data_IF_068559162358
#
_entry.id   IF_068559162358
#
_cell.length_a   1.000
_cell.length_b   1.000
_cell.length_c   1.000
_cell.angle_alpha   90.00
_cell.angle_beta   90.00
_cell.angle_gamma   90.00
#
_symmetry.space_group_name_H-M   'P 1'
#
loop_
_entity.id
_entity.type
_entity.pdbx_description
1 polymer ?
#
# COMPACT_ATOMS: atom_id res chain seq x y z
N UNK A 1 10.54 -5.79 39.61
CA UNK A 1 9.88 -4.40 39.13
C UNK A 1 10.89 -3.91 38.87
N UNK A 2 11.52 -3.19 37.20
CA UNK A 2 12.43 -2.37 37.28
C UNK A 2 12.46 -1.08 37.76
N UNK A 3 12.99 -0.36 38.67
CA UNK A 3 12.86 0.81 39.32
C UNK A 3 12.56 1.82 38.12
N UNK A 4 11.70 2.79 38.07
CA UNK A 4 11.26 4.01 36.94
C UNK A 4 12.82 5.17 36.76
N UNK A 5 13.60 4.80 35.88
CA UNK A 5 14.89 6.08 35.74
C UNK A 5 14.35 7.24 36.40
N UNK A 6 15.00 7.93 37.17
CA UNK A 6 14.49 9.92 37.55
C UNK A 6 15.66 10.71 36.71
N UNK A 7 15.14 10.90 35.54
CA UNK A 7 15.80 11.75 34.90
C UNK A 7 16.36 13.04 35.34
N UNK A 8 17.59 13.23 35.67
CA UNK A 8 18.32 14.43 35.64
C UNK A 8 18.02 15.80 34.82
N UNK A 9 18.76 17.13 35.16
CA UNK A 9 18.84 18.11 33.88
C UNK A 9 19.97 17.72 33.49
N UNK A 10 21.04 17.22 34.00
CA UNK A 10 21.96 17.14 33.04
C UNK A 10 22.01 15.79 31.81
N UNK A 11 21.31 14.79 32.53
CA UNK A 11 21.08 14.03 31.68
C UNK A 11 19.94 14.63 30.38
N UNK A 12 19.44 15.04 30.60
CA UNK A 12 18.85 15.89 29.35
C UNK A 12 19.47 16.82 28.60
N UNK A 13 20.30 17.43 29.36
CA UNK A 13 21.11 17.87 28.05
C UNK A 13 22.42 17.09 27.40
N UNK A 14 22.51 15.77 28.15
CA UNK A 14 23.00 15.04 27.23
C UNK A 14 22.42 14.62 25.93
N UNK A 15 21.14 14.30 26.11
CA UNK A 15 20.04 13.39 25.47
C UNK A 15 19.94 14.62 24.36
N UNK A 16 19.72 16.02 24.76
CA UNK A 16 19.28 17.03 23.83
C UNK A 16 20.87 16.99 22.81
N UNK A 17 21.59 16.96 23.14
CA UNK A 17 23.26 17.60 22.83
C UNK A 17 23.69 16.05 21.46
N UNK A 18 23.18 14.95 21.96
CA UNK A 18 23.87 13.78 21.68
C UNK A 18 22.65 12.98 20.70
N UNK A 19 21.21 13.37 20.66
CA UNK A 19 20.54 12.56 19.98
C UNK A 19 20.40 13.16 18.33
N UNK A 20 20.40 12.01 17.58
CA UNK A 20 20.54 12.33 16.26
C UNK A 20 19.45 11.94 15.25
N UNK A 21 18.24 11.75 15.86
CA UNK A 21 16.93 12.25 15.20
C UNK A 21 16.54 10.41 14.57
N UNK A 22 17.71 9.65 15.45
CA UNK A 22 17.45 8.09 14.67
C UNK A 22 17.40 7.32 15.82
N UNK A 23 16.86 5.99 15.57
CA UNK A 23 16.58 4.72 16.50
C UNK A 23 17.91 4.35 17.06
N UNK A 24 19.71 5.08 16.39
CA UNK A 24 20.65 3.78 16.82
C UNK A 24 21.56 4.64 17.89
N UNK A 25 21.14 6.36 17.65
CA UNK A 25 21.42 7.31 19.04
C UNK A 25 20.53 6.96 19.78
N UNK A 26 19.53 6.55 19.91
CA UNK A 26 18.51 6.01 21.19
C UNK A 26 18.57 4.83 21.37
N UNK A 27 19.57 4.16 20.82
CA UNK A 27 19.46 2.84 21.27
C UNK A 27 21.07 3.18 22.77
N UNK A 28 21.98 3.41 21.64
CA UNK A 28 22.98 4.25 22.47
C UNK A 28 22.88 5.15 23.81
N UNK A 29 22.23 6.23 23.51
CA UNK A 29 21.96 6.14 25.15
C UNK A 29 21.20 5.70 26.04
N UNK A 30 20.21 4.95 25.42
CA UNK A 30 19.45 3.80 26.25
C UNK A 30 20.29 2.95 27.22
N UNK A 31 21.55 2.69 25.87
CA UNK A 31 22.54 1.85 26.84
C UNK A 31 23.69 2.20 27.86
N UNK A 32 23.63 3.79 27.46
CA UNK A 32 24.53 4.75 28.43
C UNK A 32 23.82 4.95 29.63
N UNK A 33 22.72 4.92 29.78
CA UNK A 33 22.38 5.76 30.59
C UNK A 33 21.30 4.12 31.78
N UNK A 34 21.41 2.77 31.31
CA UNK A 34 21.02 1.49 31.76
C UNK A 34 19.92 1.54 31.41
N UNK A 35 18.77 2.27 30.51
CA UNK A 35 17.57 2.67 30.32
C UNK A 35 17.38 1.38 28.83
N UNK A 36 15.98 0.79 28.89
CA UNK A 36 15.21 0.27 27.83
C UNK A 36 14.89 1.58 26.66
N UNK A 37 15.52 0.81 25.59
CA UNK A 37 15.25 2.01 23.98
C UNK A 37 13.40 2.88 24.57
N UNK A 38 12.18 1.98 25.50
CA UNK A 38 11.34 2.53 25.69
C UNK A 38 11.07 3.74 26.10
N UNK A 39 11.86 3.30 27.46
CA UNK A 39 11.72 4.68 28.08
C UNK A 39 12.42 5.78 27.77
N UNK A 40 13.82 5.28 27.01
CA UNK A 40 15.12 6.77 26.55
C UNK A 40 13.79 7.27 25.44
N UNK A 41 12.71 6.32 24.19
CA UNK A 41 12.00 7.09 23.40
C UNK A 41 11.21 7.96 24.10
N UNK A 42 10.76 7.78 25.19
CA UNK A 42 9.46 8.39 25.69
C UNK A 42 10.20 9.74 26.69
N UNK A 43 11.45 9.48 26.91
CA UNK A 43 11.73 11.19 27.26
C UNK A 43 12.52 11.57 26.19
N UNK A 44 12.97 11.40 25.12
CA UNK A 44 13.10 11.79 23.77
C UNK A 44 11.70 12.46 23.45
N UNK A 45 10.87 11.99 23.77
CA UNK A 45 9.06 12.51 23.23
C UNK A 45 8.63 13.55 24.14
N UNK A 46 9.10 13.45 25.55
CA UNK A 46 8.69 14.31 26.41
C UNK A 46 9.83 15.76 26.29
N UNK A 47 11.03 15.61 25.85
CA UNK A 47 11.61 17.14 25.52
C UNK A 47 11.45 17.83 24.23
N UNK A 48 10.71 16.86 23.39
CA UNK A 48 10.28 17.56 22.24
C UNK A 48 11.20 17.68 21.14
N UNK A 49 12.30 17.03 21.12
CA UNK A 49 13.71 16.60 20.38
C UNK A 49 13.09 15.91 19.57
N UNK A 50 12.40 15.11 19.44
CA UNK A 50 11.74 13.93 18.41
C UNK A 50 11.98 14.77 17.12
N UNK A 51 12.03 13.63 15.91
CA UNK A 51 12.02 14.35 14.59
C UNK A 51 10.70 14.81 14.98
N UNK A 52 10.17 16.12 14.27
CA UNK A 52 8.99 16.88 14.10
C UNK A 52 8.46 16.37 12.94
N UNK A 53 7.64 15.04 12.40
CA UNK A 53 6.58 14.87 12.00
C UNK A 53 6.00 16.04 11.36
N UNK A 54 6.53 17.16 10.63
CA UNK A 54 6.34 18.62 10.08
C UNK A 54 5.40 17.89 9.24
N UNK A 55 4.15 18.36 9.57
CA UNK A 55 3.18 18.20 8.85
C UNK A 55 3.07 18.25 7.36
N UNK A 56 2.81 17.47 6.37
CA UNK A 56 3.11 18.05 5.04
C UNK A 56 2.27 18.95 4.70
N UNK A 57 2.61 19.86 4.62
CA UNK A 57 1.50 21.23 3.79
C UNK A 57 1.39 20.53 2.18
N UNK A 58 0.17 19.91 2.26
CA UNK A 58 -0.80 19.73 0.81
C UNK A 58 -0.45 21.22 0.07
N UNK A 59 -0.38 20.96 -1.16
CA UNK A 59 -0.69 22.52 -2.01
C UNK A 59 -1.63 21.69 -3.01
N UNK A 60 -2.26 22.18 -3.78
CA UNK A 60 -3.19 22.15 -5.13
C UNK A 60 -2.32 21.20 -6.45
N UNK A 61 -1.40 21.75 -6.65
CA UNK A 61 0.26 20.96 -7.22
C UNK A 61 0.48 19.18 -6.69
N UNK A 62 0.80 19.35 -5.56
CA UNK A 62 0.59 17.94 -4.85
C UNK A 62 -0.50 16.97 -4.81
N UNK A 63 -1.75 17.78 -4.47
CA UNK A 63 -2.54 17.10 -4.70
C UNK A 63 -3.01 16.46 -6.26
N UNK A 64 -2.75 17.54 -7.73
CA UNK A 64 -3.00 16.84 -8.90
C UNK A 64 -1.80 16.21 -9.30
N UNK A 65 -0.86 15.99 -8.78
CA UNK A 65 0.40 15.44 -8.96
C UNK A 65 -0.15 13.60 -8.01
N UNK A 66 -0.77 13.87 -7.13
CA UNK A 66 -0.81 12.24 -6.34
C UNK A 66 -2.79 11.56 -7.12
N UNK A 67 -3.28 12.26 -7.91
CA UNK A 67 -4.27 11.84 -8.40
C UNK A 67 -3.65 11.17 -10.00
N UNK A 68 -3.05 12.18 -10.51
CA UNK A 68 -2.34 11.45 -12.00
C UNK A 68 -1.07 10.52 -11.44
N UNK A 69 -0.64 10.24 -10.70
CA UNK A 69 0.25 9.28 -10.58
C UNK A 69 0.22 7.97 -10.11
N UNK A 70 -1.10 8.06 -8.72
CA UNK A 70 -1.32 6.85 -7.56
C UNK A 70 -2.07 5.96 -8.67
N UNK A 71 -2.61 6.10 -10.10
CA UNK A 71 -3.40 5.27 -10.63
C UNK A 71 -2.29 4.58 -11.64
N UNK A 72 -1.19 4.78 -11.58
CA UNK A 72 0.29 4.24 -12.16
C UNK A 72 1.00 3.84 -11.68
N UNK A 73 1.43 4.08 -10.69
CA UNK A 73 2.47 3.74 -9.76
C UNK A 73 2.12 3.67 -8.26
N UNK A 74 2.99 2.32 -7.88
CA UNK A 74 2.88 1.93 -6.34
C UNK A 74 3.01 3.40 -5.22
N UNK A 75 2.13 3.21 -4.33
CA UNK A 75 1.96 4.27 -3.49
C UNK A 75 3.64 4.47 -3.18
N UNK A 76 4.75 3.73 -2.63
CA UNK A 76 6.48 3.80 -2.33
C UNK A 76 6.78 4.33 -3.52
N UNK A 77 6.57 4.54 -4.75
CA UNK A 77 7.39 5.04 -5.98
C UNK A 77 6.64 6.21 -5.97
N UNK A 78 4.97 6.58 -5.55
CA UNK A 78 4.99 8.32 -6.03
C UNK A 78 5.17 8.90 -4.42
N UNK A 79 5.67 8.36 -3.22
CA UNK A 79 5.66 9.08 -2.49
C UNK A 79 6.87 9.34 -2.63
N UNK A 80 8.04 8.95 -3.16
CA UNK A 80 9.76 9.47 -3.42
C UNK A 80 9.98 10.60 -4.40
N UNK A 81 8.54 10.27 -5.72
CA UNK A 81 8.08 11.17 -6.46
C UNK A 81 7.91 12.49 -5.98
N UNK A 82 7.07 12.13 -5.00
CA UNK A 82 6.86 13.62 -4.26
C UNK A 82 7.59 14.26 -3.14
N UNK A 83 8.96 13.43 -2.58
CA UNK A 83 9.64 13.96 -1.64
C UNK A 83 8.91 13.39 -0.23
N UNK A 84 8.20 12.58 0.04
CA UNK A 84 7.19 12.56 0.88
C UNK A 84 7.43 11.21 1.53
N UNK A 85 7.04 11.21 3.03
CA UNK A 85 6.83 9.51 3.17
C UNK A 85 5.53 9.11 2.67
N UNK A 86 5.49 7.41 3.00
CA UNK A 86 4.67 6.68 2.14
C UNK A 86 3.28 6.52 3.16
N UNK A 87 3.61 7.08 4.60
CA UNK A 87 2.20 7.49 5.45
C UNK A 87 1.35 8.23 5.15
N UNK A 88 2.07 9.71 5.27
CA UNK A 88 1.38 10.56 4.59
C UNK A 88 0.36 10.73 3.16
N UNK A 89 1.19 10.65 1.94
CA UNK A 89 0.81 9.87 0.91
C UNK A 89 -0.62 9.20 1.08
N UNK A 90 -0.20 8.11 1.51
CA UNK A 90 -1.65 7.19 2.02
C UNK A 90 -2.85 7.25 2.49
N UNK A 91 -2.58 8.32 3.21
CA UNK A 91 -3.71 9.10 4.73
C UNK A 91 -3.86 10.19 3.32
N UNK A 92 -3.41 10.89 2.38
CA UNK A 92 -4.00 11.81 1.75
C UNK A 92 -5.01 11.42 0.57
N UNK A 93 -4.04 9.84 -0.11
CA UNK A 93 -5.01 9.44 -1.37
C UNK A 93 -6.38 9.03 -0.88
N UNK A 94 -6.49 8.73 0.41
CA UNK A 94 -7.51 8.31 1.70
C UNK A 94 -8.58 8.97 1.52
N UNK A 95 -8.04 10.45 1.97
CA UNK A 95 -8.88 11.23 1.97
C UNK A 95 -9.86 12.21 0.74
N UNK A 96 -8.61 12.22 -0.35
CA UNK A 96 -9.02 12.69 -1.60
C UNK A 96 -9.89 11.57 -2.19
N UNK A 97 -10.05 10.09 -1.84
CA UNK A 97 -11.19 9.39 -2.70
C UNK A 97 -10.29 8.45 -3.93
N UNK A 98 -8.51 8.75 -4.02
CA UNK A 98 -7.82 8.17 -4.59
C UNK A 98 -7.74 6.54 -4.67
N UNK A 99 -8.16 5.83 -5.32
CA UNK A 99 -7.82 4.49 -5.71
C UNK A 99 -6.24 4.23 -5.45
N UNK A 100 -5.64 2.95 -4.87
CA UNK A 100 -4.59 2.77 -4.78
C UNK A 100 -3.80 1.54 -5.63
N UNK A 101 -5.34 1.12 -6.24
CA UNK A 101 -5.26 -0.01 -7.34
C UNK A 101 -4.22 0.71 -8.80
N UNK A 102 -3.53 0.26 -9.09
CA UNK A 102 -2.46 0.71 -10.14
C UNK A 102 -3.48 -0.41 -11.02
N UNK A 103 -4.05 0.53 -12.16
CA UNK A 103 -5.08 -0.44 -13.21
C UNK A 103 -4.84 0.47 -14.73
N UNK A 104 -3.61 -0.29 -15.14
CA UNK A 104 -3.01 -0.02 -16.42
C UNK A 104 -4.23 -0.85 -17.51
N UNK A 105 -4.90 -1.08 -17.57
CA UNK A 105 -5.99 -1.71 -18.25
C UNK A 105 -5.72 -3.63 -18.10
N UNK A 106 -4.90 -4.04 -17.25
CA UNK A 106 -5.02 -5.33 -17.09
C UNK A 106 -5.18 -5.44 -15.34
N UNK A 107 -5.40 -6.84 -15.28
CA UNK A 107 -6.11 -7.62 -14.22
C UNK A 107 -4.93 -8.49 -13.43
N UNK A 108 -4.84 -8.71 -12.48
CA UNK A 108 -4.05 -10.06 -11.82
C UNK A 108 -5.33 -11.19 -11.48
N UNK A 109 -4.72 -12.21 -11.41
CA UNK A 109 -5.85 -13.33 -10.85
C UNK A 109 -6.61 -12.65 -9.78
N UNK A 110 -5.95 -12.34 -8.51
CA UNK A 110 -6.52 -11.78 -7.78
C UNK A 110 -7.72 -10.89 -7.96
N UNK A 111 -7.49 -10.05 -8.93
CA UNK A 111 -8.82 -8.88 -8.93
C UNK A 111 -9.45 -9.95 -9.67
N UNK A 112 -9.18 -10.90 -10.28
CA UNK A 112 -10.53 -11.19 -11.44
C UNK A 112 -10.98 -12.11 -9.98
N UNK A 113 -10.38 -12.97 -9.05
CA UNK A 113 -11.41 -13.52 -8.13
C UNK A 113 -12.29 -12.44 -7.64
N UNK A 114 -11.86 -10.86 -7.31
CA UNK A 114 -12.85 -9.94 -6.31
C UNK A 114 -13.74 -9.92 -7.17
N UNK A 115 -13.09 -9.65 -8.75
CA UNK A 115 -14.31 -8.69 -9.68
C UNK A 115 -15.67 -10.26 -10.05
N UNK A 116 -14.89 -11.40 -10.17
CA UNK A 116 -16.18 -12.42 -10.42
C UNK A 116 -17.26 -13.43 -9.07
N UNK A 117 -15.87 -12.56 -7.59
CA UNK A 117 -16.75 -12.94 -6.42
C UNK A 117 -16.31 -14.71 -6.51
N UNK A 118 -15.11 -15.44 -6.96
CA UNK A 118 -14.93 -17.03 -7.21
C UNK A 118 -13.02 -17.03 -6.75
N UNK A 119 -13.41 -18.52 -6.45
CA UNK A 119 -11.97 -18.39 -6.23
C UNK A 119 -11.36 -18.44 -7.12
N UNK A 120 -9.79 -18.83 -6.60
CA UNK A 120 -8.73 -18.62 -7.36
C UNK A 120 -8.41 -19.97 -7.94
N UNK A 121 -8.88 -21.06 -7.58
CA UNK A 121 -8.80 -22.29 -8.29
C UNK A 121 -9.77 -22.40 -9.33
N UNK A 122 -10.80 -21.44 -9.37
CA UNK A 122 -11.67 -21.74 -10.31
C UNK A 122 -11.19 -20.53 -11.27
N UNK A 123 -10.77 -19.11 -11.02
CA UNK A 123 -10.00 -18.70 -12.13
C UNK A 123 -8.62 -19.22 -12.48
N UNK A 124 -8.18 -20.20 -12.15
CA UNK A 124 -6.94 -21.16 -12.59
C UNK A 124 -7.54 -21.56 -13.83
N UNK A 125 -8.10 -22.41 -13.21
CA UNK A 125 -9.35 -23.56 -14.21
C UNK A 125 -9.65 -22.80 -15.75
N UNK A 126 -10.11 -21.61 -15.38
CA UNK A 126 -10.17 -21.00 -16.65
C UNK A 126 -9.22 -20.37 -17.49
N UNK A 127 -7.93 -20.14 -16.93
CA UNK A 127 -6.73 -19.97 -17.51
C UNK A 127 -6.43 -20.82 -18.24
N UNK A 128 -6.18 -22.31 -17.06
CA UNK A 128 -6.08 -23.38 -17.81
C UNK A 128 -6.52 -24.22 -19.06
N UNK A 129 -7.82 -23.85 -18.91
CA UNK A 129 -8.84 -24.26 -19.93
C UNK A 129 -8.95 -23.31 -21.36
N UNK A 130 -8.10 -22.15 -21.27
CA UNK A 130 -8.35 -21.31 -22.05
C UNK A 130 -9.59 -20.58 -22.41
N UNK A 131 -10.36 -20.52 -21.32
CA UNK A 131 -11.96 -19.85 -21.51
C UNK A 131 -11.64 -18.35 -21.07
N UNK A 132 -10.09 -18.00 -19.50
CA UNK A 132 -9.62 -16.78 -19.81
C UNK A 132 -8.56 -16.44 -20.24
N UNK A 133 -8.20 -15.96 -21.38
CA UNK A 133 -6.78 -15.53 -21.98
C UNK A 133 -6.17 -14.71 -20.77
N UNK A 134 -4.80 -15.10 -20.28
CA UNK A 134 -3.85 -14.67 -19.77
C UNK A 134 -2.72 -14.97 -20.20
N UNK A 135 -1.62 -13.92 -19.73
CA UNK A 135 -0.34 -14.05 -19.80
C UNK A 135 0.60 -14.17 -18.49
N UNK A 136 1.38 -14.04 -18.53
CA UNK A 136 2.90 -14.32 -17.72
C UNK A 136 3.08 -12.73 -17.31
N UNK A 137 2.96 -11.99 -16.01
CA UNK A 137 3.55 -10.34 -16.08
C UNK A 137 4.70 -10.32 -16.06
N UNK A 138 6.33 -11.66 -15.99
CA UNK A 138 7.10 -11.27 -16.53
C UNK A 138 7.91 -12.34 -17.53
N UNK A 139 6.89 -12.54 -18.42
CA UNK A 139 7.29 -13.52 -19.62
C UNK A 139 7.72 -15.02 -18.84
N UNK A 140 8.23 -15.37 -17.88
CA UNK A 140 8.27 -16.65 -17.06
C UNK A 140 7.07 -17.40 -16.28
N UNK A 141 6.64 -18.56 -16.29
CA UNK A 141 6.01 -19.40 -15.66
C UNK A 141 6.39 -19.48 -14.42
N UNK A 142 5.64 -18.94 -12.73
CA UNK A 142 5.53 -18.70 -11.43
C UNK A 142 6.56 -20.60 -11.09
N UNK A 143 7.86 -20.52 -10.90
CA UNK A 143 7.87 -21.36 -9.78
C UNK A 143 7.36 -21.23 -8.15
N UNK A 144 6.40 -21.68 -7.65
CA UNK A 144 6.17 -21.76 -6.26
C UNK A 144 4.64 -20.69 -5.96
N UNK A 145 4.50 -21.22 -4.75
CA UNK A 145 2.48 -21.10 -4.10
C UNK A 145 2.36 -19.50 -4.19
N UNK A 146 3.57 -18.35 -4.47
CA UNK A 146 2.94 -16.86 -5.17
C UNK A 146 2.43 -16.95 -5.98
N UNK A 147 1.27 -17.65 -6.88
CA UNK A 147 0.94 -17.53 -8.28
C UNK A 147 0.01 -16.19 -8.50
N UNK A 148 -0.66 -16.46 -7.95
CA UNK A 148 -1.77 -15.30 -7.98
C UNK A 148 -1.50 -14.06 -8.28
N UNK A 149 -0.48 -13.19 -7.69
CA UNK A 149 -0.11 -11.74 -8.49
C UNK A 149 0.70 -11.99 -9.65
N UNK A 150 0.99 -13.09 -10.63
CA UNK A 150 1.51 -13.52 -11.64
C UNK A 150 1.34 -13.42 -13.21
N UNK A 151 -0.34 -13.78 -12.63
CA UNK A 151 -0.69 -13.64 -13.87
C UNK A 151 -1.35 -11.79 -14.21
N UNK A 152 -1.32 -12.11 -15.87
CA UNK A 152 -1.58 -10.68 -16.20
C UNK A 152 -2.58 -10.55 -17.58
N UNK A 153 -3.77 -10.23 -16.94
CA UNK A 153 -5.11 -10.72 -17.81
C UNK A 153 -5.52 -9.41 -18.45
N UNK A 154 -5.83 -9.34 -19.87
CA UNK A 154 -6.15 -7.99 -20.04
C UNK A 154 -7.29 -7.30 -19.76
N UNK A 155 -7.45 -5.96 -19.74
CA UNK A 155 -9.19 -5.79 -19.57
C UNK A 155 -9.98 -6.35 -20.36
N UNK A 156 -10.11 -6.01 -21.81
CA UNK A 156 -10.89 -6.47 -23.08
C UNK A 156 -10.86 -8.52 -22.48
N UNK A 157 -9.78 -8.61 -22.43
CA UNK A 157 -10.08 -10.48 -21.99
C UNK A 157 -10.88 -10.90 -21.30
N UNK A 158 -10.48 -10.15 -19.92
CA UNK A 158 -11.43 -10.72 -19.00
C UNK A 158 -12.93 -10.02 -19.03
N UNK A 159 -13.19 -8.72 -20.01
CA UNK A 159 -14.88 -8.34 -20.36
C UNK A 159 -15.34 -9.21 -20.87
N UNK A 160 -14.56 -9.86 -22.14
CA UNK A 160 -15.00 -10.72 -23.09
C UNK A 160 -15.14 -11.75 -22.25
N UNK A 161 -14.62 -12.73 -21.36
CA UNK A 161 -15.05 -13.62 -20.78
C UNK A 161 -16.53 -13.75 -20.12
N UNK A 162 -16.52 -12.44 -19.14
CA UNK A 162 -17.41 -11.79 -18.71
C UNK A 162 -18.75 -11.56 -19.54
N UNK A 163 -18.64 -11.97 -20.55
CA UNK A 163 -19.89 -11.24 -21.53
C UNK A 163 -20.12 -12.60 -22.11
N UNK A 164 -19.47 -13.31 -22.59
CA UNK A 164 -19.84 -15.06 -22.40
C UNK A 164 -19.92 -15.70 -21.45
N UNK A 165 -19.79 -15.75 -20.38
CA UNK A 165 -19.80 -16.89 -19.05
C UNK A 165 -20.58 -15.47 -17.49
N UNK A 166 -21.92 -15.30 -18.20
CA UNK A 166 -22.29 -14.91 -16.99
C UNK A 166 -22.46 -15.27 -16.03
N UNK A 167 -23.03 -17.04 -16.22
CA UNK A 167 -23.48 -17.89 -14.92
C UNK A 167 -22.32 -18.02 -14.35
N UNK A 168 -21.24 -17.53 -14.64
CA UNK A 168 -19.89 -18.47 -14.11
C UNK A 168 -19.57 -17.16 -12.71
N UNK A 169 -20.40 -16.21 -13.18
CA UNK A 169 -20.15 -15.17 -11.51
C UNK A 169 -20.85 -15.56 -10.19
N UNK A 170 -20.29 -15.50 -9.43
CA UNK A 170 -20.75 -15.83 -7.98
C UNK A 170 -21.39 -14.69 -7.52
N UNK A 171 -22.52 -14.25 -7.65
CA UNK A 171 -23.07 -12.95 -7.08
C UNK A 171 -23.32 -12.37 -5.90
N UNK A 172 -22.64 -13.43 -4.75
CA UNK A 172 -23.03 -12.87 -3.39
C UNK A 172 -21.69 -12.01 -2.70
N UNK A 173 -20.49 -12.58 -3.82
CA UNK A 173 -18.94 -12.19 -3.36
C UNK A 173 -18.67 -10.84 -4.52
N UNK A 174 -19.02 -10.58 -5.39
CA UNK A 174 -18.72 -10.26 -6.75
C UNK A 174 -18.38 -8.54 -6.08
N UNK A 175 -17.27 -8.07 -6.06
CA UNK A 175 -16.78 -6.28 -6.49
C UNK A 175 -17.97 -5.60 -7.75
N UNK A 176 -19.61 -5.24 -7.35
CA UNK A 176 -20.30 -4.64 -8.29
C UNK A 176 -19.94 -3.62 -8.78
N UNK A 177 -19.02 -2.81 -8.40
CA UNK A 177 -18.46 -1.72 -8.87
C UNK A 177 -17.53 -1.88 -10.08
N UNK A 178 -16.19 -2.79 -9.66
CA UNK A 178 -15.23 -2.99 -10.68
C UNK A 178 -15.81 -4.04 -12.04
N UNK A 179 -17.08 -4.75 -11.29
CA UNK A 179 -17.75 -5.65 -12.67
C UNK A 179 -18.58 -4.73 -13.89
N UNK A 180 -19.14 -3.62 -13.50
CA UNK A 180 -19.67 -2.41 -14.07
C UNK A 180 -18.02 -1.52 -14.59
N UNK A 181 -16.97 -1.65 -14.01
CA UNK A 181 -16.22 -0.97 -14.84
C UNK A 181 -15.24 -1.75 -15.81
N UNK A 182 -15.50 -2.70 -15.39
CA UNK A 182 -14.70 -3.71 -16.52
C UNK A 182 -16.01 -4.22 -18.13
N UNK A 183 -17.07 -3.80 -17.49
CA UNK A 183 -17.88 -4.19 -18.83
C UNK A 183 -18.11 -2.75 -19.55
N UNK A 184 -18.22 -1.50 -18.90
CA UNK A 184 -18.28 -0.34 -19.31
C UNK A 184 -17.01 -0.19 -19.85
N UNK A 185 -15.66 -0.57 -19.64
CA UNK A 185 -14.40 -0.21 -20.08
C UNK A 185 -14.12 0.94 -19.81
N UNK A 186 -14.33 1.46 -18.28
CA UNK A 186 -14.26 2.83 -17.45
C UNK A 186 -12.79 2.37 -16.87
N UNK A 187 -11.22 3.21 -17.46
CA UNK A 187 -10.61 3.35 -16.85
C UNK A 187 -10.58 3.76 -15.17
N UNK A 188 -11.18 2.85 -14.69
CA UNK A 188 -12.21 4.16 -13.28
C UNK A 188 -10.20 4.18 -12.29
N UNK A 189 -10.58 5.54 -11.79
CA UNK A 189 -10.27 5.82 -10.53
C UNK A 189 -11.55 5.75 -9.58
N UNK A 190 -11.83 4.75 -8.53
CA UNK A 190 -12.58 4.75 -7.66
C UNK A 190 -12.30 3.93 -6.34
N UNK A 191 -13.10 4.49 -5.66
CA UNK A 191 -12.78 5.37 -4.24
C UNK A 191 -12.62 4.73 -2.92
N UNK A 192 -12.17 5.12 -2.03
CA UNK A 192 -11.83 4.09 -0.70
C UNK A 192 -12.62 3.94 -0.02
N UNK A 193 -12.85 2.39 0.26
CA UNK A 193 -13.03 1.96 1.28
C UNK A 193 -13.45 2.49 2.74
#
# INVERSE_FOLDING_TARGET
>A
MRKPHHWTEDEDLIIRREYRHDRASADRLAARFGVDYNSMHHRIRRLGITRSNRRVRWTAKMDDKLALLLPKHPIAKVARMLGLGIGPVARRAYLQGISRRNREGWYTKKDVCQVCGVDHLLVQAWIDSGSLKASWHNGERPSGSGGQAKWHIEASDLRDFIRRCPDDLQGRMVDMVQLVEVLAGIKGPMRPD
#
